data_IF_658033092885
#
_entry.id   IF_658033092885
#
_cell.length_a   1.000
_cell.length_b   1.000
_cell.length_c   1.000
_cell.angle_alpha   90.00
_cell.angle_beta   90.00
_cell.angle_gamma   90.00
#
_symmetry.space_group_name_H-M   'P 1'
#
loop_
_entity.id
_entity.type
_entity.pdbx_description
1 polymer ?
#
# COMPACT_ATOMS: atom_id res chain seq x y z
N UNK A 1 19.35 -7.22 14.57
CA UNK A 1 19.53 -6.74 13.54
C UNK A 1 18.70 -6.96 12.56
N UNK A 2 18.90 -8.86 12.36
CA UNK A 2 18.41 -9.44 11.03
C UNK A 2 16.61 -9.06 10.91
N UNK A 3 16.00 -8.76 12.11
CA UNK A 3 14.56 -8.66 12.54
C UNK A 3 14.22 -7.07 11.90
N UNK A 4 15.20 -5.75 11.94
CA UNK A 4 14.56 -4.63 12.02
C UNK A 4 15.31 -4.66 10.61
N UNK A 5 16.52 -4.99 9.80
CA UNK A 5 16.41 -4.91 8.42
C UNK A 5 15.11 -6.42 7.46
N UNK A 6 14.42 -7.49 8.36
CA UNK A 6 13.33 -7.75 7.35
C UNK A 6 12.48 -6.72 7.57
N UNK A 7 11.96 -6.49 8.42
CA UNK A 7 10.46 -5.68 8.51
C UNK A 7 11.01 -4.16 7.66
N UNK A 8 12.24 -3.26 7.89
CA UNK A 8 12.82 -2.33 6.82
C UNK A 8 12.04 -2.87 5.26
N UNK A 9 12.72 -3.86 5.28
CA UNK A 9 12.65 -4.33 3.75
C UNK A 9 10.90 -4.12 3.07
N UNK A 10 10.35 -5.10 4.12
CA UNK A 10 8.84 -5.32 3.89
C UNK A 10 8.05 -4.07 4.29
N UNK A 11 8.38 -2.99 5.06
CA UNK A 11 7.70 -1.62 4.76
C UNK A 11 8.19 -0.86 3.70
N UNK A 12 9.41 -0.77 2.97
CA UNK A 12 9.53 0.01 2.19
C UNK A 12 8.69 -0.78 0.66
N UNK A 13 8.77 -2.18 1.10
CA UNK A 13 8.02 -3.04 -0.48
C UNK A 13 6.53 -2.43 -0.36
N UNK A 14 5.82 -2.61 0.62
CA UNK A 14 4.57 -2.55 0.83
C UNK A 14 4.68 -1.46 0.92
N UNK A 15 4.81 -0.18 1.09
CA UNK A 15 4.65 1.23 1.18
C UNK A 15 5.23 1.27 -1.12
N UNK A 16 6.06 1.32 -1.67
CA UNK A 16 6.62 0.99 -2.83
C UNK A 16 5.29 0.32 -3.51
N UNK A 17 4.64 -0.93 -3.75
CA UNK A 17 3.73 -1.12 -3.90
C UNK A 17 2.25 -0.56 -3.54
N UNK A 18 1.96 0.31 -2.63
CA UNK A 18 0.68 1.23 -2.61
C UNK A 18 0.91 2.34 -3.14
N UNK A 19 1.97 3.01 -3.75
CA UNK A 19 2.29 3.89 -4.55
C UNK A 19 2.19 3.27 -6.35
N UNK A 20 2.93 2.25 -6.20
CA UNK A 20 3.07 1.72 -8.00
C UNK A 20 0.98 1.28 -8.20
N UNK A 21 0.11 0.91 -7.00
CA UNK A 21 -0.96 1.08 -7.49
C UNK A 21 -2.17 2.10 -7.42
N UNK A 22 -1.42 3.20 -7.05
CA UNK A 22 -2.06 4.15 -6.89
C UNK A 22 -1.75 4.57 -8.47
N UNK A 23 -0.43 5.01 -8.62
CA UNK A 23 0.01 5.59 -10.43
C UNK A 23 -0.81 4.53 -11.29
N UNK A 24 -0.72 2.83 -11.16
CA UNK A 24 -0.89 2.32 -12.61
C UNK A 24 -2.64 2.10 -12.18
N UNK A 25 -3.40 2.88 -11.27
CA UNK A 25 -4.59 2.49 -11.09
C UNK A 25 -5.07 3.45 -10.52
N UNK A 26 -5.06 4.72 -10.82
CA UNK A 26 -5.82 6.53 -10.22
C UNK A 26 -7.13 5.97 -9.66
N UNK A 27 -7.29 6.49 -8.72
CA UNK A 27 -8.75 6.27 -8.06
C UNK A 27 -9.54 7.26 -8.76
N UNK A 28 -10.53 7.01 -9.81
CA UNK A 28 -11.19 7.30 -10.14
C UNK A 28 -12.91 6.87 -9.94
N UNK A 29 -13.47 7.79 -9.18
CA UNK A 29 -14.75 7.36 -8.89
C UNK A 29 -15.29 7.31 -10.86
N UNK A 30 -16.38 6.15 -10.26
CA UNK A 30 -17.28 6.31 -11.63
C UNK A 30 -18.03 7.60 -12.05
N UNK A 31 -18.19 8.47 -13.14
CA UNK A 31 -19.10 9.44 -12.88
C UNK A 31 -20.08 8.81 -13.72
N UNK A 32 -21.11 9.04 -13.29
CA UNK A 32 -22.56 8.60 -13.59
C UNK A 32 -22.65 6.77 -13.99
N UNK A 33 -21.69 5.57 -13.64
CA UNK A 33 -21.45 4.43 -13.66
C UNK A 33 -21.09 4.35 -14.98
N UNK A 34 -20.52 4.86 -15.83
CA UNK A 34 -19.79 4.73 -17.05
C UNK A 34 -18.34 4.46 -16.64
N UNK A 35 -17.52 3.61 -16.79
CA UNK A 35 -16.15 3.55 -16.90
C UNK A 35 -15.96 2.08 -16.02
N UNK A 36 -14.35 1.59 -15.79
CA UNK A 36 -14.20 0.60 -14.69
C UNK A 36 -14.26 0.92 -13.27
N UNK A 37 -14.76 0.20 -12.41
CA UNK A 37 -14.45 0.25 -11.08
C UNK A 37 -12.98 0.35 -10.36
N UNK A 38 -12.78 1.78 -10.28
CA UNK A 38 -11.53 1.48 -9.54
C UNK A 38 -11.54 1.18 -7.65
N UNK A 39 -12.64 1.08 -7.35
CA UNK A 39 -12.84 1.20 -5.83
C UNK A 39 -11.81 -0.51 -5.26
N UNK A 40 -12.04 -1.34 -5.85
CA UNK A 40 -10.77 -2.43 -5.04
C UNK A 40 -9.39 -1.97 -5.37
N UNK A 41 -8.83 -1.08 -6.13
CA UNK A 41 -7.42 -0.45 -6.40
C UNK A 41 -7.27 0.39 -5.17
N UNK A 42 -8.06 0.97 -4.70
CA UNK A 42 -7.81 2.12 -3.46
C UNK A 42 -8.06 1.21 -1.97
N UNK A 43 -8.91 0.23 -2.03
CA UNK A 43 -8.62 -0.78 -0.79
C UNK A 43 -7.30 -1.40 -0.83
N UNK A 44 -7.06 -1.81 -2.14
CA UNK A 44 -5.63 -2.56 -1.80
C UNK A 44 -4.32 -1.89 -1.18
N UNK A 45 -4.57 -0.26 -2.38
CA UNK A 45 -3.08 0.58 -1.88
C UNK A 45 -3.56 1.13 -0.61
N UNK A 46 -4.46 1.37 -0.14
CA UNK A 46 -5.13 1.53 1.41
C UNK A 46 -4.47 0.20 2.66
N UNK A 47 -4.81 -1.02 1.86
CA UNK A 47 -4.46 -2.14 2.70
C UNK A 47 -2.81 -2.16 2.91
N UNK A 48 -1.91 -1.96 1.49
CA UNK A 48 -0.86 -2.07 1.31
C UNK A 48 0.24 -0.65 1.93
N UNK A 49 -0.48 0.07 2.15
CA UNK A 49 -0.17 1.77 2.95
C UNK A 49 0.07 1.07 4.74
N UNK A 50 -1.19 0.46 5.22
CA UNK A 50 -1.28 0.15 6.44
C UNK A 50 -0.68 -0.86 7.04
N UNK A 51 -0.27 -1.91 6.23
CA UNK A 51 0.66 -2.82 6.33
C UNK A 51 2.29 -2.49 6.14
N UNK A 52 2.60 -1.29 5.32
CA UNK A 52 3.81 -0.40 5.72
C UNK A 52 3.94 0.19 6.60
N UNK A 53 3.13 0.78 7.54
CA UNK A 53 3.38 1.59 9.09
C UNK A 53 3.17 0.70 9.85
N UNK A 54 2.51 -0.24 9.79
CA UNK A 54 2.87 -1.73 10.89
C UNK A 54 4.16 -2.22 10.93
N UNK A 55 4.73 -2.28 9.76
CA UNK A 55 6.23 -3.02 9.08
C UNK A 55 6.78 -2.23 9.66
N UNK A 56 6.88 -0.86 9.86
CA UNK A 56 7.86 -0.09 10.17
C UNK A 56 7.99 0.64 11.59
N UNK A 57 6.53 0.30 12.07
CA UNK A 57 6.44 0.58 13.56
C UNK A 57 7.24 -0.69 14.56
N UNK A 58 6.96 -1.72 13.62
CA UNK A 58 7.51 -3.51 14.30
C UNK A 58 8.85 -2.99 13.99
N UNK A 59 9.94 -2.24 12.61
CA UNK A 59 11.22 -2.45 12.89
C UNK A 59 11.81 -1.65 13.93
N UNK A 60 11.15 -0.56 14.51
CA UNK A 60 11.64 0.23 15.52
C UNK A 60 11.22 0.00 16.56
N UNK A 61 10.52 -1.32 17.01
CA UNK A 61 10.43 -1.88 18.19
C UNK A 61 10.48 -3.27 18.45
N UNK A 62 11.51 -3.98 17.69
CA UNK A 62 12.10 -5.14 17.78
C UNK A 62 14.05 -4.93 17.19
#
# INVERSE_FOLDING_TARGET
>A
MLYVVVWSVLAVAAFASSLFVLWTRPFQFKDQGAGPDYRPSAGVAGALMTIAILALVIALTV
#
